data_IF_765002187383
#
_entry.id   IF_765002187383
#
_cell.length_a   1.000
_cell.length_b   1.000
_cell.length_c   1.000
_cell.angle_alpha   90.00
_cell.angle_beta   90.00
_cell.angle_gamma   90.00
#
_symmetry.space_group_name_H-M   'P 1'
#
loop_
_entity.id
_entity.type
_entity.pdbx_description
1 polymer ?
#
# COMPACT_ATOMS: atom_id res chain seq x y z
N UNK A 1 -34.92 -13.37 17.60
CA UNK A 1 -33.86 -13.93 16.78
C UNK A 1 -32.25 -13.93 17.03
N UNK A 2 -31.56 -14.81 17.35
CA UNK A 2 -30.31 -14.41 18.13
C UNK A 2 -29.30 -13.85 17.14
N UNK A 3 -28.77 -12.87 17.05
CA UNK A 3 -27.92 -12.04 16.24
C UNK A 3 -26.58 -13.21 16.46
N UNK A 4 -26.07 -13.65 15.32
CA UNK A 4 -24.84 -14.23 14.96
C UNK A 4 -24.15 -13.17 15.16
N UNK A 5 -23.32 -13.21 16.55
CA UNK A 5 -21.80 -12.61 16.32
C UNK A 5 -21.06 -13.34 15.34
N UNK A 6 -20.83 -12.66 13.79
CA UNK A 6 -19.33 -13.62 13.22
C UNK A 6 -18.74 -13.28 13.85
N UNK A 7 -17.38 -14.51 14.11
CA UNK A 7 -16.20 -13.76 14.93
C UNK A 7 -15.14 -13.61 14.47
N UNK A 8 -14.80 -12.81 14.71
CA UNK A 8 -13.83 -11.71 14.12
C UNK A 8 -12.60 -12.57 13.05
N UNK A 9 -11.85 -14.18 13.38
CA UNK A 9 -11.43 -14.59 12.55
C UNK A 9 -11.34 -14.92 10.85
N UNK A 10 -12.57 -14.76 10.66
CA UNK A 10 -12.46 -14.21 9.12
C UNK A 10 -12.08 -13.43 8.38
N UNK A 11 -12.45 -11.77 9.23
CA UNK A 11 -11.50 -10.46 9.19
C UNK A 11 -10.41 -10.67 8.83
N UNK A 12 -9.76 -10.78 10.09
CA UNK A 12 -8.15 -11.26 10.43
C UNK A 12 -7.75 -12.22 8.84
N UNK A 13 -8.35 -13.02 8.82
CA UNK A 13 -7.69 -13.91 7.63
C UNK A 13 -8.15 -13.52 6.22
N UNK A 14 -8.96 -12.39 5.83
CA UNK A 14 -9.32 -11.84 4.48
C UNK A 14 -7.46 -10.52 4.47
N UNK A 15 -7.66 -10.23 5.38
CA UNK A 15 -6.54 -9.39 5.76
C UNK A 15 -5.10 -9.98 5.51
N UNK A 16 -4.79 -10.91 6.16
CA UNK A 16 -3.60 -11.43 5.74
C UNK A 16 -3.50 -12.35 3.98
N UNK A 17 -4.88 -12.83 3.52
CA UNK A 17 -4.33 -12.78 2.14
C UNK A 17 -4.42 -11.70 1.55
N UNK A 18 -5.11 -10.58 1.54
CA UNK A 18 -4.49 -9.15 0.89
C UNK A 18 -2.96 -8.93 0.97
N UNK A 19 -2.52 -9.26 2.22
CA UNK A 19 -0.81 -9.05 2.11
C UNK A 19 -0.47 -9.81 1.68
N UNK A 20 -0.84 -11.10 1.41
CA UNK A 20 -0.11 -12.51 0.86
C UNK A 20 0.46 -12.03 -0.66
N UNK A 21 -1.07 -11.70 -0.88
CA UNK A 21 -1.11 -11.68 -2.79
C UNK A 21 -0.64 -9.85 -2.59
N UNK A 22 -0.29 -9.19 -2.20
CA UNK A 22 0.98 -8.05 -2.15
C UNK A 22 2.19 -8.42 -2.49
N UNK A 23 2.69 -9.22 -1.43
CA UNK A 23 4.20 -10.19 -1.26
C UNK A 23 4.09 -11.01 -2.30
N UNK A 24 3.10 -11.76 -3.04
CA UNK A 24 3.30 -12.18 -4.13
C UNK A 24 3.80 -11.73 -5.55
N UNK A 25 2.86 -10.54 -5.78
CA UNK A 25 2.80 -9.89 -6.92
C UNK A 25 4.10 -8.89 -6.77
N UNK A 26 5.35 -8.68 -5.83
CA UNK A 26 6.82 -8.37 -5.56
C UNK A 26 7.72 -9.82 -5.90
N UNK A 27 7.41 -11.28 -5.11
CA UNK A 27 7.67 -12.68 -5.60
C UNK A 27 7.77 -12.68 -7.25
N UNK A 28 6.68 -12.61 -8.04
CA UNK A 28 6.20 -12.91 -9.02
C UNK A 28 7.10 -11.52 -10.05
N UNK A 29 7.18 -10.47 -9.96
CA UNK A 29 8.16 -9.61 -10.26
C UNK A 29 9.79 -9.93 -10.38
N UNK A 30 10.04 -10.28 -9.19
CA UNK A 30 11.49 -11.21 -9.04
C UNK A 30 11.64 -12.19 -9.52
N UNK A 31 10.71 -13.14 -10.09
CA UNK A 31 10.66 -14.23 -10.72
C UNK A 31 10.86 -13.91 -12.14
N UNK A 32 10.15 -12.83 -12.86
CA UNK A 32 9.97 -12.45 -14.00
C UNK A 32 11.64 -11.39 -14.67
N UNK A 33 12.20 -10.76 -13.48
CA UNK A 33 13.24 -10.15 -13.48
C UNK A 33 14.34 -10.72 -11.96
N UNK A 34 15.08 -11.69 -12.25
CA UNK A 34 15.90 -12.29 -11.19
C UNK A 34 17.15 -11.19 -10.96
N UNK A 35 17.49 -10.12 -11.87
CA UNK A 35 18.31 -9.15 -11.77
C UNK A 35 17.63 -7.91 -10.77
N UNK A 36 16.52 -7.61 -10.43
CA UNK A 36 15.23 -6.98 -10.20
C UNK A 36 15.76 -6.56 -8.71
N UNK A 37 16.03 -7.74 -8.02
CA UNK A 37 16.05 -7.40 -6.64
C UNK A 37 17.41 -8.42 -6.00
N UNK A 38 17.56 -7.89 -5.14
CA UNK A 38 19.20 -8.70 -4.39
C UNK A 38 18.24 -9.67 -3.51
N UNK A 39 17.00 -8.84 -2.82
CA UNK A 39 16.54 -9.43 -1.94
C UNK A 39 14.88 -8.90 -1.50
N UNK A 40 13.82 -9.97 -1.26
CA UNK A 40 12.93 -9.22 -0.62
C UNK A 40 12.42 -9.77 0.20
N UNK A 41 11.73 -9.25 1.50
CA UNK A 41 11.12 -9.24 2.84
C UNK A 41 9.41 -9.18 3.15
N UNK A 42 8.80 -10.11 3.31
CA UNK A 42 7.62 -10.47 3.18
C UNK A 42 7.63 -10.19 4.68
N UNK A 43 6.41 -9.83 4.99
CA UNK A 43 5.99 -9.12 6.92
C UNK A 43 7.44 -8.57 7.41
N UNK A 44 7.75 -7.60 7.04
CA UNK A 44 8.72 -6.55 7.54
C UNK A 44 8.44 -6.21 8.91
N UNK A 45 8.81 -6.54 9.91
CA UNK A 45 8.46 -6.01 11.63
C UNK A 45 9.52 -5.54 12.14
N UNK A 46 10.82 -4.98 10.85
CA UNK A 46 12.09 -4.56 11.18
C UNK A 46 11.72 -2.95 12.16
N UNK A 47 12.06 -2.70 13.76
CA UNK A 47 11.79 -1.49 14.38
C UNK A 47 12.69 -0.27 13.02
N UNK A 48 13.46 -0.89 12.19
CA UNK A 48 13.95 0.63 11.30
C UNK A 48 13.58 1.19 10.29
N UNK A 49 12.30 0.30 9.59
CA UNK A 49 11.65 0.94 8.55
C UNK A 49 10.23 1.17 8.71
N UNK A 50 9.57 0.92 10.27
CA UNK A 50 8.38 1.51 11.03
C UNK A 50 7.62 1.82 10.11
N UNK A 51 6.17 1.44 9.83
CA UNK A 51 5.14 1.72 9.05
C UNK A 51 5.09 2.02 7.30
N UNK A 52 6.08 1.53 6.82
CA UNK A 52 5.96 1.11 5.44
C UNK A 52 6.62 -0.13 5.03
N UNK A 53 6.65 -1.39 6.10
CA UNK A 53 6.85 -2.41 6.50
C UNK A 53 6.61 -3.18 5.94
N UNK A 54 5.33 -3.60 5.90
CA UNK A 54 4.62 -5.00 5.13
C UNK A 54 5.33 -5.96 4.07
N UNK A 55 5.84 -4.87 3.16
CA UNK A 55 6.87 -5.56 1.94
C UNK A 55 8.12 -4.62 1.68
N UNK A 56 9.32 -4.82 2.31
CA UNK A 56 10.80 -4.56 1.84
C UNK A 56 11.34 -5.39 0.51
N UNK A 57 11.74 -4.47 -0.11
CA UNK A 57 12.40 -5.49 -1.38
C UNK A 57 13.74 -4.15 -1.75
N UNK A 58 14.44 -4.41 -1.69
CA UNK A 58 16.38 -4.14 -1.64
C UNK A 58 16.39 -4.76 -3.18
N UNK A 59 17.01 -3.83 -4.03
CA UNK A 59 16.84 -3.77 -6.06
C UNK A 59 18.77 -3.72 -5.66
N UNK A 60 18.98 -4.50 -7.11
CA UNK A 60 20.77 -4.46 -7.16
C UNK A 60 21.24 -3.60 -7.72
N UNK A 61 20.24 -2.49 -7.55
CA UNK A 61 21.06 -0.93 -8.21
C UNK A 61 21.32 -0.29 -7.02
N UNK A 62 20.61 -0.69 -5.90
CA UNK A 62 21.03 -0.38 -4.44
C UNK A 62 19.99 0.55 -3.64
N UNK A 63 18.70 0.49 -4.85
CA UNK A 63 17.79 1.40 -4.39
C UNK A 63 16.49 0.35 -3.69
N UNK A 64 15.60 0.91 -2.67
CA UNK A 64 15.07 -0.01 -1.97
C UNK A 64 13.29 0.30 -2.38
N UNK A 65 12.30 -0.73 -2.22
CA UNK A 65 11.19 -0.52 -2.54
C UNK A 65 10.45 -0.84 -0.94
N UNK A 66 9.53 -0.01 -0.80
CA UNK A 66 8.77 -0.12 0.21
C UNK A 66 6.92 -0.44 0.25
N UNK A 67 6.44 -1.36 0.54
CA UNK A 67 5.11 -1.01 0.81
C UNK A 67 4.54 -1.63 1.79
N UNK A 68 3.75 -0.69 2.41
CA UNK A 68 2.67 -0.97 2.97
C UNK A 68 1.28 -1.13 2.51
N UNK A 69 0.76 -2.39 3.43
CA UNK A 69 -0.68 -3.06 2.86
C UNK A 69 -1.66 -1.93 3.87
N UNK A 70 -3.06 -2.12 3.68
CA UNK A 70 -4.12 -1.47 4.86
C UNK A 70 -5.24 -2.04 4.22
N UNK A 71 -5.66 -3.19 4.83
CA UNK A 71 -7.11 -3.86 4.45
C UNK A 71 -8.21 -3.14 5.13
N UNK A 72 -9.11 -3.18 4.85
CA UNK A 72 -11.24 -2.89 5.17
C UNK A 72 -11.80 -3.77 4.65
N UNK A 73 -12.87 -4.56 5.72
CA UNK A 73 -13.41 -5.25 5.19
C UNK A 73 -14.86 -4.22 4.41
N UNK A 74 -14.84 -3.41 4.98
CA UNK A 74 -16.22 -2.72 4.51
C UNK A 74 -15.43 -1.21 3.74
N UNK A 75 -14.95 -1.57 2.06
CA UNK A 75 -14.64 -0.37 1.51
C UNK A 75 -15.32 0.73 1.28
N UNK A 76 -16.31 0.44 0.95
CA UNK A 76 -18.02 1.06 0.43
C UNK A 76 -17.83 2.40 1.80
N UNK A 77 -18.19 1.91 3.28
CA UNK A 77 -18.29 2.84 4.08
C UNK A 77 -16.64 3.46 4.38
N UNK A 78 -15.59 2.68 4.50
CA UNK A 78 -14.63 3.31 4.76
C UNK A 78 -13.48 3.69 3.60
N UNK A 79 -13.86 4.94 3.28
CA UNK A 79 -12.75 5.47 1.76
C UNK A 79 -11.37 5.27 1.93
N UNK A 80 -10.66 5.80 0.93
CA UNK A 80 -9.67 6.24 1.21
C UNK A 80 -10.13 7.85 0.82
N UNK A 81 -9.98 8.58 2.17
CA UNK A 81 -9.96 10.21 2.11
C UNK A 81 -9.14 10.78 2.81
N UNK A 82 -8.84 12.13 2.83
CA UNK A 82 -7.99 13.01 3.19
C UNK A 82 -8.27 13.22 5.07
N UNK A 83 -9.92 12.86 5.12
CA UNK A 83 -9.98 12.56 6.69
C UNK A 83 -9.32 11.62 7.54
N UNK A 84 -9.21 10.51 6.40
CA UNK A 84 -9.03 9.02 6.87
C UNK A 84 -6.84 8.77 7.19
N UNK A 85 -6.72 9.54 6.22
CA UNK A 85 -4.86 10.44 6.33
C UNK A 85 -4.49 11.04 6.95
N UNK A 86 -5.43 12.32 7.17
CA UNK A 86 -5.19 13.53 8.45
C UNK A 86 -5.49 12.93 9.87
N UNK A 87 -6.41 12.38 10.17
CA UNK A 87 -7.19 11.95 11.34
C UNK A 87 -5.97 11.57 12.62
N UNK A 88 -5.94 12.57 13.54
CA UNK A 88 -5.22 12.00 14.39
C UNK A 88 -5.62 11.44 15.85
N UNK A 89 -5.33 10.75 16.52
CA UNK A 89 -5.69 9.88 17.45
C UNK A 89 -5.27 11.15 18.56
N UNK A 90 -5.90 11.57 19.94
CA UNK A 90 -5.65 12.88 20.44
C UNK A 90 -3.89 13.01 20.70
N UNK A 91 -3.28 12.02 21.05
CA UNK A 91 -1.77 12.37 21.46
C UNK A 91 -1.06 12.07 20.21
N UNK A 92 -1.95 11.04 19.39
CA UNK A 92 -1.38 10.61 17.93
C UNK A 92 -0.95 11.39 16.72
N UNK A 93 0.05 10.54 16.38
CA UNK A 93 0.39 10.91 14.51
C UNK A 93 -0.94 10.32 13.86
N UNK A 94 -1.01 11.27 12.96
CA UNK A 94 -1.84 10.80 11.98
C UNK A 94 -1.35 10.02 10.91
N UNK A 95 -1.92 9.12 9.97
CA UNK A 95 -1.09 8.28 9.14
C UNK A 95 -0.29 9.14 8.36
N UNK A 96 -0.64 9.81 7.67
CA UNK A 96 0.39 10.64 6.58
C UNK A 96 1.57 10.95 7.38
N UNK A 97 1.51 11.62 8.44
CA UNK A 97 2.66 12.08 9.42
C UNK A 97 3.79 11.09 9.81
N UNK A 98 3.30 9.45 9.77
CA UNK A 98 4.06 8.34 10.02
C UNK A 98 4.57 7.99 8.81
N UNK A 99 3.68 7.52 7.74
CA UNK A 99 4.35 7.66 6.58
C UNK A 99 5.50 8.89 6.45
N UNK A 100 5.41 9.99 6.14
CA UNK A 100 6.09 11.08 6.07
C UNK A 100 7.49 11.15 7.16
N UNK A 101 7.57 10.56 8.52
CA UNK A 101 8.42 10.47 9.33
C UNK A 101 9.28 9.03 8.75
N UNK A 102 8.32 7.87 8.25
CA UNK A 102 9.04 6.95 8.33
C UNK A 102 10.24 7.10 6.86
N UNK A 103 9.30 7.74 5.76
CA UNK A 103 10.34 8.21 4.67
C UNK A 103 11.22 9.08 4.97
N UNK A 104 10.99 9.48 5.23
CA UNK A 104 12.73 10.40 6.14
C UNK A 104 13.64 9.27 6.77
N UNK A 105 13.41 8.88 7.52
CA UNK A 105 13.92 7.50 8.19
C UNK A 105 14.92 6.96 7.21
N UNK A 106 14.04 6.46 6.23
CA UNK A 106 14.74 5.44 5.34
C UNK A 106 15.47 5.70 4.01
N UNK A 107 15.38 6.60 3.96
CA UNK A 107 16.18 7.78 2.68
C UNK A 107 17.64 7.80 3.33
N UNK A 108 17.67 7.54 4.92
CA UNK A 108 19.26 7.10 5.44
C UNK A 108 19.96 6.15 5.09
N UNK A 109 19.14 5.08 4.45
CA UNK A 109 19.64 3.40 4.35
C UNK A 109 19.87 3.67 3.13
N UNK A 110 19.35 4.19 1.94
CA UNK A 110 19.84 4.15 0.97
C UNK A 110 18.83 5.34 0.06
N UNK A 111 19.22 5.13 -1.55
CA UNK A 111 18.23 5.55 -2.11
C UNK A 111 16.74 5.03 -2.40
N UNK A 112 15.81 5.49 -2.45
CA UNK A 112 14.12 5.04 -2.69
C UNK A 112 13.62 4.94 -3.88
N UNK A 113 13.89 3.90 -4.46
CA UNK A 113 13.10 4.14 -5.60
C UNK A 113 11.20 3.99 -5.47
N UNK A 114 11.30 3.23 -5.00
CA UNK A 114 9.29 3.64 -4.76
C UNK A 114 9.02 3.41 -3.22
N UNK A 115 7.83 4.22 -2.52
CA UNK A 115 7.16 3.63 -1.52
C UNK A 115 5.65 3.79 -1.90
N UNK A 116 4.88 2.67 -1.73
CA UNK A 116 3.51 2.64 -1.67
C UNK A 116 2.52 2.36 -0.85
N UNK A 117 1.31 2.73 -0.39
CA UNK A 117 0.29 2.77 0.83
C UNK A 117 -0.01 1.05 -0.80
N UNK A 118 -0.74 0.21 -0.55
CA UNK A 118 -1.29 -0.68 -0.92
C UNK A 118 -2.81 -1.06 -0.18
N UNK A 119 -4.13 -0.49 -0.80
CA UNK A 119 -5.40 -0.88 -0.13
C UNK A 119 -6.27 -1.31 -1.10
N UNK A 120 -7.24 -1.71 -0.10
CA UNK A 120 -8.67 -1.94 -1.25
C UNK A 120 -9.91 -0.93 -0.75
N UNK A 121 -9.16 0.35 -0.06
CA UNK A 121 -10.30 1.37 0.15
C UNK A 121 -10.83 2.08 -1.38
N UNK A 122 -12.02 2.40 -1.85
CA UNK A 122 -11.96 3.44 -2.78
C UNK A 122 -11.63 4.61 -2.53
N UNK A 123 -10.88 5.32 -3.18
CA UNK A 123 -10.94 6.98 -3.50
C UNK A 123 -12.16 7.24 -3.29
N UNK A 124 -12.08 8.54 -1.99
CA UNK A 124 -13.50 9.75 -2.23
C UNK A 124 -13.29 10.65 -3.68
N UNK A 125 -14.44 10.56 -4.70
CA UNK A 125 -14.24 12.18 -5.18
C UNK A 125 -12.90 13.11 -4.95
N UNK A 126 -13.04 13.47 -3.82
CA UNK A 126 -12.08 14.58 -3.81
C UNK A 126 -10.56 14.36 -3.33
N UNK A 127 -10.46 13.02 -3.14
CA UNK A 127 -8.70 12.39 -2.99
C UNK A 127 -8.64 12.18 -4.58
N UNK A 128 -9.50 11.35 -5.16
CA UNK A 128 -9.21 10.84 -6.28
C UNK A 128 -8.85 12.40 -7.81
N UNK A 129 -9.48 13.41 -6.95
CA UNK A 129 -9.38 14.69 -8.22
C UNK A 129 -7.77 14.98 -7.89
N UNK A 130 -7.21 14.66 -6.78
CA UNK A 130 -5.83 15.18 -6.80
C UNK A 130 -4.69 14.13 -6.65
N UNK A 131 -5.24 12.99 -7.76
CA UNK A 131 -3.94 12.28 -8.26
C UNK A 131 -3.68 12.37 -9.54
N UNK A 132 -2.67 11.89 -9.48
CA UNK A 132 -1.41 12.01 -11.11
C UNK A 132 -1.12 10.48 -10.99
N UNK A 133 -1.91 9.78 -11.76
CA UNK A 133 -1.71 8.19 -11.58
C UNK A 133 -1.74 8.19 -10.33
N UNK A 134 -0.89 7.28 -9.59
CA UNK A 134 -0.76 6.68 -8.49
C UNK A 134 -0.30 7.59 -7.35
N UNK A 135 -0.19 9.07 -7.90
CA UNK A 135 0.62 9.94 -6.66
C UNK A 135 -0.46 11.05 -6.91
N UNK A 136 0.04 11.80 -5.50
CA UNK A 136 -0.29 13.15 -5.33
C UNK A 136 0.00 14.03 -6.10
N UNK A 137 -0.72 15.17 -6.81
CA UNK A 137 -0.49 16.08 -7.41
C UNK A 137 -0.71 17.19 -6.53
N UNK A 138 0.41 17.81 -5.84
CA UNK A 138 -0.23 18.93 -5.22
C UNK A 138 -0.74 20.21 -5.39
N UNK A 139 -0.43 20.59 -6.53
CA UNK A 139 -1.06 21.57 -7.60
C UNK A 139 -2.86 21.64 -7.61
N UNK A 140 -2.99 20.09 -7.09
CA UNK A 140 -4.51 19.75 -7.37
C UNK A 140 -5.11 19.64 -6.21
N UNK A 141 -4.57 20.20 -4.61
CA UNK A 141 -4.92 20.09 -3.08
C UNK A 141 -5.61 21.26 -3.58
N UNK A 142 -7.19 21.02 -2.62
CA UNK A 142 -7.70 21.98 -2.25
C UNK A 142 -7.24 22.97 -0.89
N UNK A 143 -7.29 24.28 -1.23
CA UNK A 143 -6.39 25.22 -0.11
C UNK A 143 -6.84 24.79 1.20
N UNK A 144 -7.75 24.33 1.79
CA UNK A 144 -8.01 23.87 3.31
C UNK A 144 -7.38 22.53 3.21
N UNK A 145 -7.51 21.69 2.50
CA UNK A 145 -6.72 20.32 2.72
C UNK A 145 -4.93 20.37 2.46
N UNK A 146 -4.36 21.45 1.43
CA UNK A 146 -3.05 21.64 1.11
C UNK A 146 -1.91 22.17 2.39
N UNK A 147 -2.67 22.95 3.65
CA UNK A 147 -1.70 23.37 4.62
C UNK A 147 -1.59 21.88 5.46
N UNK A 148 -2.71 21.15 5.88
CA UNK A 148 -2.60 20.12 6.70
C UNK A 148 -1.83 18.69 6.04
N UNK A 149 -1.75 18.91 4.95
CA UNK A 149 -1.32 17.52 4.36
C UNK A 149 0.57 18.04 4.13
N UNK A 150 0.64 19.78 3.80
CA UNK A 150 2.06 20.13 3.93
C UNK A 150 2.39 19.70 5.36
N UNK A 151 1.87 20.38 6.65
CA UNK A 151 2.32 19.82 7.78
C UNK A 151 2.52 18.71 8.04
N UNK A 152 1.84 18.07 7.75
CA UNK A 152 1.63 16.61 7.98
C UNK A 152 3.31 15.76 7.23
N UNK A 153 3.64 16.28 5.86
CA UNK A 153 4.41 15.91 5.30
C UNK A 153 5.94 16.61 5.70
N UNK A 154 5.81 17.51 6.64
CA UNK A 154 6.99 18.74 7.19
C UNK A 154 7.30 19.49 6.56
N UNK A 155 6.28 20.10 5.52
CA UNK A 155 6.50 21.06 5.04
C UNK A 155 6.13 21.08 3.52
N UNK A 156 5.91 22.09 3.24
CA UNK A 156 5.36 22.29 1.31
C UNK A 156 6.25 21.74 0.52
N UNK A 157 7.89 21.96 0.63
CA UNK A 157 8.45 21.11 -0.08
C UNK A 157 9.05 19.97 0.22
N UNK A 158 8.60 19.53 1.38
CA UNK A 158 8.45 18.09 1.52
C UNK A 158 7.37 16.98 0.84
N UNK A 159 6.41 17.69 1.08
CA UNK A 159 4.80 17.39 0.50
C UNK A 159 5.16 16.57 -0.88
N UNK A 160 5.74 17.90 -1.97
CA UNK A 160 5.85 17.71 -3.51
C UNK A 160 6.85 16.40 -3.38
N UNK A 161 8.08 16.61 -2.57
CA UNK A 161 8.99 15.44 -2.59
C UNK A 161 8.52 13.95 -2.31
N UNK A 162 7.69 13.95 -1.31
CA UNK A 162 7.65 12.40 -0.60
C UNK A 162 5.91 12.16 -1.36
N UNK A 163 5.18 13.06 -1.40
CA UNK A 163 3.98 12.58 -1.97
C UNK A 163 3.35 13.04 -3.55
N UNK A 164 4.55 13.64 -4.80
CA UNK A 164 4.44 13.68 -5.46
C UNK A 164 5.96 12.85 -6.20
N UNK A 165 6.35 12.34 -5.48
CA UNK A 165 7.43 11.92 -6.38
C UNK A 165 7.73 10.28 -5.70
N UNK A 166 7.79 9.96 -4.13
CA UNK A 166 8.11 8.87 -3.43
C UNK A 166 7.20 8.27 -3.15
N UNK A 167 6.12 8.13 -2.28
CA UNK A 167 4.94 8.15 -2.00
C UNK A 167 4.13 7.77 -3.16
N UNK A 168 3.62 6.42 -3.47
CA UNK A 168 2.26 6.10 -4.82
C UNK A 168 1.13 5.63 -3.45
N UNK A 169 -0.23 5.54 -4.17
CA UNK A 169 -1.52 5.34 -3.88
C UNK A 169 -1.60 4.10 -4.95
N UNK A 170 -2.04 2.58 -4.17
CA UNK A 170 -2.10 1.71 -5.07
C UNK A 170 -3.86 1.28 -4.26
N UNK A 171 -4.56 1.83 -5.05
CA UNK A 171 -6.24 1.31 -4.61
C UNK A 171 -6.65 -0.13 -5.36
N UNK A 172 -5.80 -0.95 -5.89
CA UNK A 172 -6.30 -2.39 -6.32
C UNK A 172 -4.62 -2.78 -6.31
N UNK A 173 -4.07 -4.32 -5.89
CA UNK A 173 -3.36 -5.10 -6.44
C UNK A 173 -3.62 -5.36 -8.06
N UNK A 174 -2.05 -4.78 -8.68
CA UNK A 174 -2.57 -4.73 -9.55
C UNK A 174 -2.47 -6.02 -10.61
N UNK A 175 -2.77 -7.44 -9.63
CA UNK A 175 -2.94 -8.65 -10.20
C UNK A 175 -4.43 -9.24 -10.20
N UNK A 176 -5.37 -7.90 -9.37
CA UNK A 176 -6.61 -8.42 -9.67
C UNK A 176 -7.09 -7.28 -11.04
N UNK A 177 -6.75 -6.29 -11.15
CA UNK A 177 -7.34 -5.75 -12.72
C UNK A 177 -7.06 -6.45 -14.13
N UNK A 178 -6.30 -7.40 -13.54
CA UNK A 178 -5.90 -8.78 -15.03
C UNK A 178 -6.77 -9.97 -14.97
N UNK A 179 -7.99 -9.63 -14.47
CA UNK A 179 -8.86 -11.08 -14.73
C UNK A 179 -9.33 -11.22 -16.08
N UNK A 180 -9.36 -9.53 -16.78
CA UNK A 180 -9.40 -10.01 -18.28
C UNK A 180 -8.47 -10.17 -19.28
N UNK A 181 -7.28 -10.41 -19.03
CA UNK A 181 -6.66 -10.56 -19.50
C UNK A 181 -6.15 -12.36 -19.40
N UNK A 182 -6.44 -12.78 -18.71
CA UNK A 182 -6.49 -13.91 -17.92
C UNK A 182 -7.87 -14.81 -18.36
N UNK A 183 -8.26 -14.98 -19.41
CA UNK A 183 -9.61 -15.60 -19.57
C UNK A 183 -9.98 -16.45 -18.73
N UNK A 184 -11.40 -16.41 -17.95
CA UNK A 184 -11.91 -17.49 -17.82
C UNK A 184 -11.28 -18.26 -16.53
N UNK A 185 -10.63 -18.53 -15.48
CA UNK A 185 -10.24 -20.19 -15.64
C UNK A 185 -11.53 -21.26 -14.87
N UNK A 186 -12.27 -21.46 -16.34
CA UNK A 186 -12.61 -22.70 -15.67
C UNK A 186 -11.73 -23.82 -14.84
N UNK A 187 -12.20 -23.64 -13.67
CA UNK A 187 -11.75 -24.88 -12.76
C UNK A 187 -12.15 -26.50 -14.05
N UNK A 188 -10.52 -26.33 -14.10
CA UNK A 188 -10.13 -27.81 -14.97
C UNK A 188 -10.17 -28.86 -13.29
N UNK A 189 -10.94 -30.21 -13.97
CA UNK A 189 -11.91 -31.25 -13.51
C UNK A 189 -10.14 -31.58 -12.76
N UNK A 190 -10.38 -31.87 -11.24
CA UNK A 190 -9.58 -32.63 -10.38
C UNK A 190 -8.60 -33.67 -11.38
N UNK A 191 -7.52 -33.36 -11.38
CA UNK A 191 -6.18 -33.88 -11.72
C UNK A 191 -5.51 -34.94 -10.62
N UNK A 192 -6.11 -36.29 -10.82
CA UNK A 192 -5.70 -36.94 -9.40
C UNK A 192 -4.62 -37.68 -10.02
N UNK A 193 -3.46 -37.36 -8.97
CA UNK A 193 -2.09 -37.71 -8.85
C UNK A 193 -2.28 -39.47 -8.32
N UNK A 194 -2.01 -39.95 -9.18
CA UNK A 194 -2.27 -41.74 -9.17
C UNK A 194 -0.36 -41.92 -9.23
N UNK A 195 -0.03 -41.58 -8.16
CA UNK A 195 1.27 -42.14 -7.88
C UNK A 195 1.16 -43.80 -8.48
N UNK A 196 1.91 -44.28 -9.23
CA UNK A 196 2.63 -46.03 -9.19
C UNK A 196 3.71 -45.71 -9.25
#
# INVERSE_FOLDING_TARGET
>A
MAKVQIKSTAITRAGYEYQDLAGIEVLIRHYRDPELYAWVQIEADDTNYRALDDIVAARKDGAYEFVQVKFTVDSDRYGLDWNWLLSKTKNGTSMLEKWAKSLARVAAMGPIHSAGLKTNRIPSAEFAKCLNGSRVDIDLLPKEIREPVETACGGAAEATERLGRKLAFFVRLRIWDREEDYGVYAESERTHFVFD
#
